data_IF_098920338515
#
_entry.id   IF_098920338515
#
_cell.length_a   1.000
_cell.length_b   1.000
_cell.length_c   1.000
_cell.angle_alpha   90.00
_cell.angle_beta   90.00
_cell.angle_gamma   90.00
#
_symmetry.space_group_name_H-M   'P 1'
#
loop_
_entity.id
_entity.type
_entity.pdbx_description
1 polymer ?
#
# COMPACT_ATOMS: atom_id res chain seq x y z
N UNK A 1 40.31 -4.14 2.36
CA UNK A 1 38.67 -3.94 3.63
C UNK A 1 38.41 -1.93 3.20
N UNK A 2 37.23 -2.04 2.20
CA UNK A 2 37.25 -0.69 2.54
C UNK A 2 36.74 -0.18 3.61
N UNK A 3 36.85 0.72 4.12
CA UNK A 3 36.49 1.35 5.79
C UNK A 3 35.08 1.26 6.13
N UNK A 4 34.88 0.97 7.36
CA UNK A 4 33.31 0.78 7.03
C UNK A 4 32.48 2.59 7.22
N UNK A 5 33.46 3.80 7.52
CA UNK A 5 33.08 4.54 7.46
C UNK A 5 33.10 5.53 5.70
N UNK A 6 33.85 5.10 4.47
CA UNK A 6 33.45 5.07 3.42
C UNK A 6 32.23 4.59 2.79
N UNK A 7 31.83 3.85 3.22
CA UNK A 7 30.79 2.94 3.01
C UNK A 7 29.48 3.69 3.58
N UNK A 8 29.03 4.51 4.53
CA UNK A 8 28.24 5.16 5.55
C UNK A 8 27.99 6.41 4.57
N UNK A 9 29.32 7.04 3.95
CA UNK A 9 29.46 8.36 3.35
C UNK A 9 29.45 8.28 2.04
N UNK A 10 29.19 7.13 1.25
CA UNK A 10 28.81 6.83 -0.17
C UNK A 10 27.60 6.39 0.08
N UNK A 11 26.61 6.10 1.14
CA UNK A 11 25.51 5.69 1.13
C UNK A 11 24.30 7.02 1.45
N UNK A 12 25.44 8.19 1.98
CA UNK A 12 24.58 9.44 2.56
C UNK A 12 24.63 10.00 1.21
N UNK A 13 25.39 10.20 0.41
CA UNK A 13 25.95 10.87 -0.61
C UNK A 13 24.48 10.08 -1.79
N UNK A 14 24.69 9.01 -1.87
CA UNK A 14 23.64 8.29 -3.18
C UNK A 14 22.23 8.89 -2.58
N UNK A 15 21.96 8.72 -1.23
CA UNK A 15 20.62 9.18 -0.70
C UNK A 15 20.08 10.62 -1.10
N UNK A 16 21.15 11.58 -0.86
CA UNK A 16 20.99 12.95 -0.96
C UNK A 16 20.68 13.22 -2.53
N UNK A 17 21.69 12.45 -3.12
CA UNK A 17 20.95 12.42 -4.63
C UNK A 17 19.97 12.10 -5.21
N UNK A 18 19.33 11.25 -4.32
CA UNK A 18 17.58 10.36 -5.23
C UNK A 18 16.54 10.99 -3.74
N UNK A 19 17.10 11.94 -2.61
CA UNK A 19 15.93 12.53 -1.85
C UNK A 19 16.16 14.36 -1.82
N UNK A 20 15.04 15.13 -1.86
CA UNK A 20 15.26 16.21 -1.69
C UNK A 20 13.69 16.80 -1.87
N UNK A 21 13.73 18.13 -1.80
CA UNK A 21 12.39 18.92 -1.96
C UNK A 21 12.62 19.23 -3.28
N UNK A 22 13.48 19.18 -4.02
CA UNK A 22 13.69 19.28 -5.53
C UNK A 22 12.93 17.78 -6.00
N UNK A 23 13.20 17.15 -5.35
CA UNK A 23 12.27 15.57 -6.72
C UNK A 23 11.26 15.24 -6.75
N UNK A 24 10.59 15.24 -8.08
CA UNK A 24 9.42 14.77 -8.47
C UNK A 24 9.08 13.54 -8.21
N UNK A 25 8.09 12.97 -7.58
CA UNK A 25 7.25 11.51 -7.36
C UNK A 25 6.63 11.14 -8.81
N UNK A 26 5.71 10.26 -9.09
CA UNK A 26 5.50 10.00 -10.18
C UNK A 26 4.21 11.11 -10.78
N UNK A 27 3.85 11.89 -9.49
CA UNK A 27 2.66 12.66 -10.05
C UNK A 27 3.04 13.82 -10.08
N UNK A 28 2.78 14.75 -11.76
CA UNK A 28 3.31 15.59 -11.84
C UNK A 28 2.52 16.63 -11.82
N UNK A 29 1.07 16.73 -11.48
CA UNK A 29 0.10 17.46 -10.56
C UNK A 29 0.46 17.58 -9.27
N UNK A 30 0.77 16.90 -8.01
CA UNK A 30 1.20 16.92 -6.68
C UNK A 30 1.43 18.33 -6.04
N UNK A 31 0.52 18.86 -5.21
CA UNK A 31 0.78 19.99 -4.32
C UNK A 31 2.28 19.37 -3.39
N UNK A 32 3.13 20.64 -3.31
CA UNK A 32 3.98 20.63 -2.68
C UNK A 32 3.94 20.45 -1.04
N UNK A 33 3.01 20.74 -0.51
CA UNK A 33 2.83 21.30 0.86
C UNK A 33 1.94 20.48 1.87
N UNK A 34 2.29 19.31 2.49
CA UNK A 34 1.66 18.27 3.45
C UNK A 34 2.21 19.37 5.15
N UNK A 35 1.40 20.14 5.38
CA UNK A 35 1.81 20.93 6.90
C UNK A 35 2.63 20.10 7.60
N UNK A 36 3.40 20.23 8.78
CA UNK A 36 4.04 19.61 9.66
C UNK A 36 2.92 18.76 10.55
N UNK A 37 2.66 18.12 11.21
CA UNK A 37 2.23 17.63 12.22
C UNK A 37 2.22 17.71 13.41
N UNK A 38 1.10 18.74 14.31
CA UNK A 38 1.14 19.12 15.51
C UNK A 38 1.84 18.20 16.57
N UNK A 39 2.00 18.60 18.06
CA UNK A 39 2.82 17.55 18.48
C UNK A 39 1.61 17.38 19.40
N UNK A 40 0.39 17.59 19.31
CA UNK A 40 -0.80 17.14 19.95
C UNK A 40 -1.36 15.53 19.36
N UNK A 41 -1.15 15.80 17.86
CA UNK A 41 -1.31 14.77 17.21
C UNK A 41 -0.79 13.66 17.05
N UNK A 42 1.07 14.15 17.11
CA UNK A 42 1.68 13.10 17.50
C UNK A 42 1.64 12.36 18.86
N UNK A 43 1.19 12.31 19.95
CA UNK A 43 1.24 11.67 20.74
C UNK A 43 -0.50 10.75 20.60
N UNK A 44 -0.81 11.28 20.04
CA UNK A 44 -2.40 10.47 19.33
C UNK A 44 -1.78 9.54 18.31
N UNK A 45 -0.96 9.76 17.24
CA UNK A 45 -0.66 8.94 16.80
C UNK A 45 0.66 7.54 17.50
N UNK A 46 1.13 8.03 18.43
CA UNK A 46 2.09 6.96 19.21
C UNK A 46 1.00 6.12 19.56
N UNK A 47 0.07 6.97 20.70
CA UNK A 47 -0.80 6.01 21.32
C UNK A 47 -1.77 5.04 20.67
N UNK A 48 -2.32 5.49 19.20
CA UNK A 48 -2.74 4.52 17.96
C UNK A 48 -2.34 3.69 17.43
N UNK A 49 -0.51 3.78 17.65
CA UNK A 49 0.23 2.11 17.21
C UNK A 49 0.66 1.99 18.39
N UNK A 50 0.71 1.94 19.99
CA UNK A 50 0.30 0.93 20.65
C UNK A 50 -0.84 0.15 20.66
N UNK A 51 -2.00 1.00 20.72
CA UNK A 51 -3.67 0.36 20.01
C UNK A 51 -2.93 -1.25 19.27
N UNK A 52 -3.06 -1.15 18.05
CA UNK A 52 -2.39 -1.76 16.88
C UNK A 52 -1.44 -2.53 16.76
N UNK A 53 -0.82 -2.68 18.27
CA UNK A 53 0.22 -3.44 18.33
C UNK A 53 0.90 -2.99 16.99
N UNK A 54 1.74 -1.97 16.98
CA UNK A 54 2.65 -1.71 15.75
C UNK A 54 4.02 -2.13 16.34
N UNK A 55 5.09 -2.29 15.76
CA UNK A 55 6.14 -2.98 16.20
C UNK A 55 6.96 -1.53 16.71
N UNK A 56 7.08 -1.19 17.69
CA UNK A 56 7.64 0.01 18.39
C UNK A 56 9.11 0.24 18.17
N UNK A 57 10.32 -1.58 18.31
CA UNK A 57 11.33 -1.42 18.51
C UNK A 57 12.22 -0.52 17.21
N UNK A 58 13.12 0.12 17.49
CA UNK A 58 13.85 1.19 16.54
C UNK A 58 14.46 0.23 15.79
N UNK A 59 14.76 -0.64 15.96
CA UNK A 59 16.02 -1.66 14.87
C UNK A 59 14.97 -2.12 13.58
N UNK A 60 13.54 -2.52 13.97
CA UNK A 60 13.00 -2.85 13.21
C UNK A 60 12.24 -1.76 12.18
N UNK A 61 12.10 -0.39 12.92
CA UNK A 61 11.80 0.81 12.29
C UNK A 61 12.84 1.08 11.09
N UNK A 62 14.24 1.10 11.31
CA UNK A 62 15.62 1.16 10.75
C UNK A 62 15.30 0.25 9.57
N UNK A 63 15.03 -1.37 9.72
CA UNK A 63 15.01 -2.07 8.55
C UNK A 63 13.86 -1.98 7.21
N UNK A 64 12.50 -1.25 7.94
CA UNK A 64 11.14 -0.65 7.65
C UNK A 64 11.87 0.20 6.57
N UNK A 65 12.75 1.29 7.06
CA UNK A 65 13.03 2.71 5.73
C UNK A 65 14.18 2.35 5.44
N UNK A 66 15.24 1.44 5.68
CA UNK A 66 16.08 1.09 4.75
C UNK A 66 15.08 -0.05 3.49
N UNK A 67 14.63 -0.89 4.01
CA UNK A 67 14.01 -1.91 2.73
C UNK A 67 13.19 -0.97 1.57
N UNK A 68 12.46 0.27 2.40
CA UNK A 68 11.62 1.46 1.99
C UNK A 68 12.20 1.92 0.65
N UNK A 69 13.72 2.30 1.17
CA UNK A 69 15.24 3.05 0.43
C UNK A 69 15.57 2.02 -0.56
N UNK A 70 15.50 0.66 -0.11
CA UNK A 70 15.74 0.09 -1.61
C UNK A 70 15.04 -0.40 -2.58
N UNK A 71 13.37 -0.66 -2.00
CA UNK A 71 12.32 -0.36 -3.04
C UNK A 71 12.05 0.34 -3.85
N UNK A 72 12.52 2.16 -3.48
CA UNK A 72 12.27 3.24 -4.27
C UNK A 72 13.31 3.17 -4.99
N UNK A 73 14.64 2.58 -4.43
CA UNK A 73 15.77 3.11 -5.17
C UNK A 73 15.76 2.28 -6.59
N UNK A 74 15.62 0.84 -6.37
CA UNK A 74 15.37 -0.30 -7.30
C UNK A 74 14.39 -0.32 -8.62
N UNK A 75 12.96 1.05 -8.25
CA UNK A 75 11.93 0.61 -9.24
C UNK A 75 12.01 2.29 -9.77
N UNK A 76 12.79 3.18 -9.26
CA UNK A 76 12.56 4.38 -9.97
C UNK A 76 13.46 4.30 -11.33
N UNK A 77 13.77 5.53 -12.20
CA UNK A 77 14.29 5.47 -13.19
C UNK A 77 15.90 5.78 -13.15
N UNK A 78 16.13 6.37 -11.64
CA UNK A 78 17.45 6.35 -11.48
C UNK A 78 18.38 5.65 -10.75
N UNK A 79 18.36 4.30 -10.68
CA UNK A 79 18.68 3.20 -9.47
C UNK A 79 19.88 3.39 -9.16
N UNK A 80 20.10 3.02 -7.85
CA UNK A 80 21.40 3.29 -7.22
C UNK A 80 21.62 1.82 -6.30
N UNK A 81 22.61 1.51 -7.01
CA UNK A 81 22.90 -0.13 -6.26
C UNK A 81 23.47 -0.08 -4.76
N UNK A 82 24.18 1.08 -4.38
CA UNK A 82 24.57 1.61 -3.41
C UNK A 82 23.38 2.24 -1.60
N UNK A 83 22.29 2.21 -2.49
CA UNK A 83 20.86 2.40 -1.51
C UNK A 83 19.97 0.96 -2.07
N UNK A 84 19.92 0.29 -2.68
CA UNK A 84 19.60 -1.41 -3.10
C UNK A 84 20.95 -1.98 -2.71
N UNK A 85 21.40 -2.62 -1.58
CA UNK A 85 22.62 -3.41 -1.31
C UNK A 85 21.88 -4.65 -1.58
N UNK A 86 21.65 -5.31 -2.38
CA UNK A 86 21.48 -6.69 -2.61
C UNK A 86 22.81 -7.46 -2.06
N UNK A 87 22.60 -8.42 -1.08
CA UNK A 87 23.51 -8.98 -0.84
C UNK A 87 24.58 -9.61 -1.37
N UNK A 88 24.54 -9.49 -2.58
CA UNK A 88 25.70 -9.79 -3.60
C UNK A 88 26.15 -8.79 -4.42
N UNK A 89 27.32 -8.34 -4.73
CA UNK A 89 27.63 -7.19 -5.11
C UNK A 89 27.86 -7.14 -6.97
N UNK A 90 27.13 -8.03 -7.07
CA UNK A 90 26.88 -8.29 -9.02
C UNK A 90 25.86 -7.49 -9.42
N UNK A 91 26.64 -6.10 -10.00
CA UNK A 91 26.04 -5.55 -11.04
C UNK A 91 24.57 -5.70 -11.97
N UNK A 92 25.55 -6.57 -12.75
CA UNK A 92 25.02 -7.43 -13.41
C UNK A 92 23.22 -8.14 -13.00
N UNK A 93 23.80 -8.74 -12.31
CA UNK A 93 22.47 -9.17 -11.09
C UNK A 93 21.50 -8.09 -10.46
N UNK A 94 22.03 -7.42 -9.84
CA UNK A 94 21.34 -5.70 -10.02
C UNK A 94 20.29 -5.69 -10.89
N UNK A 95 20.57 -5.57 -12.25
CA UNK A 95 20.16 -5.30 -13.36
C UNK A 95 19.29 -6.14 -14.13
N UNK A 96 19.32 -6.90 -13.79
CA UNK A 96 18.57 -8.68 -13.87
C UNK A 96 17.34 -8.57 -12.82
N UNK A 97 17.44 -8.22 -11.57
CA UNK A 97 16.15 -7.98 -10.32
C UNK A 97 15.34 -6.88 -10.61
N UNK A 98 16.35 -5.81 -10.55
CA UNK A 98 15.89 -4.45 -11.34
C UNK A 98 14.84 -5.04 -12.39
N UNK A 99 14.88 -5.45 -14.01
CA UNK A 99 13.93 -5.47 -14.38
C UNK A 99 12.78 -6.51 -14.22
N UNK A 100 13.12 -7.18 -12.93
CA UNK A 100 11.82 -8.08 -12.35
C UNK A 100 11.07 -7.65 -11.47
N UNK A 101 11.95 -6.43 -10.49
CA UNK A 101 11.11 -5.41 -9.82
C UNK A 101 10.58 -4.44 -10.56
N UNK A 102 10.66 -3.87 -11.05
CA UNK A 102 9.88 -2.85 -12.36
C UNK A 102 8.73 -3.69 -12.72
N UNK A 103 8.84 -4.95 -13.44
CA UNK A 103 8.03 -5.71 -13.41
C UNK A 103 6.93 -6.04 -12.74
N UNK A 104 7.11 -6.46 -11.82
CA UNK A 104 6.17 -6.51 -10.63
C UNK A 104 5.28 -5.66 -10.20
N UNK A 105 6.46 -4.66 -10.13
CA UNK A 105 5.47 -3.07 -9.63
C UNK A 105 4.03 -2.77 -11.11
N UNK A 106 5.09 -2.45 -12.01
CA UNK A 106 3.81 -2.28 -12.84
C UNK A 106 2.97 -3.20 -13.61
N UNK A 107 2.79 -4.05 -13.00
CA UNK A 107 2.02 -5.78 -13.20
C UNK A 107 1.03 -5.02 -11.89
N UNK A 108 1.27 -4.78 -10.61
CA UNK A 108 0.08 -4.44 -9.84
C UNK A 108 -0.04 -3.27 -9.84
N UNK A 109 0.58 -1.97 -10.42
CA UNK A 109 -0.02 -0.79 -10.81
C UNK A 109 -0.98 -0.61 -11.79
N UNK A 110 -0.51 -1.42 -13.36
CA UNK A 110 -1.56 -1.55 -14.13
C UNK A 110 -2.72 -2.62 -13.93
N UNK A 111 -2.61 -3.37 -12.95
CA UNK A 111 -3.89 -4.17 -12.57
C UNK A 111 -4.67 -3.63 -11.84
N UNK A 112 -4.30 -2.96 -10.73
CA UNK A 112 -4.89 -1.85 -9.88
C UNK A 112 -5.51 -0.66 -10.74
N UNK A 113 -4.71 0.03 -11.46
CA UNK A 113 -5.23 1.37 -11.68
C UNK A 113 -5.94 1.39 -13.63
N UNK A 114 -5.67 0.00 -14.26
CA UNK A 114 -6.69 0.10 -16.14
C UNK A 114 -7.13 -1.03 -15.71
N UNK A 115 -7.40 -2.08 -14.78
CA UNK A 115 -8.24 -3.30 -15.27
C UNK A 115 -9.54 -2.78 -14.59
N UNK A 116 -9.22 -3.00 -13.19
CA UNK A 116 -10.40 -3.29 -12.16
C UNK A 116 -10.66 -2.28 -11.07
N UNK A 117 -10.03 -1.52 -10.50
CA UNK A 117 -10.67 -0.15 -9.02
C UNK A 117 -11.79 0.78 -9.93
N UNK A 118 -11.55 1.10 -11.29
CA UNK A 118 -12.20 2.49 -11.87
C UNK A 118 -13.75 1.44 -12.31
N UNK A 119 -13.23 0.25 -12.87
CA UNK A 119 -14.54 -0.33 -13.21
C UNK A 119 -15.58 -0.27 -11.77
N UNK A 120 -15.14 -0.80 -10.47
CA UNK A 120 -15.97 -1.37 -8.93
C UNK A 120 -15.80 0.23 -8.79
N UNK A 121 -15.35 1.16 -8.99
CA UNK A 121 -16.00 2.53 -8.64
C UNK A 121 -17.10 2.60 -9.07
N UNK A 122 -16.91 2.63 -10.54
CA UNK A 122 -18.22 2.83 -11.46
C UNK A 122 -19.36 1.84 -11.14
N UNK A 123 -19.66 0.93 -10.78
CA UNK A 123 -20.23 -0.04 -10.53
C UNK A 123 -20.94 0.32 -8.84
N UNK A 124 -20.23 0.72 -8.12
CA UNK A 124 -20.64 1.64 -6.79
C UNK A 124 -21.40 2.39 -6.77
N UNK A 125 -21.68 3.57 -7.93
CA UNK A 125 -22.55 3.95 -7.96
C UNK A 125 -24.17 3.42 -8.40
N UNK A 126 -24.09 2.21 -8.88
CA UNK A 126 -25.35 1.07 -8.92
C UNK A 126 -26.32 0.64 -7.87
N UNK A 127 -25.14 0.95 -6.86
CA UNK A 127 -26.15 0.50 -5.27
C UNK A 127 -26.77 1.75 -4.78
N UNK A 128 -27.97 1.29 -3.95
CA UNK A 128 -29.30 2.13 -3.87
C UNK A 128 -28.41 3.19 -2.75
N UNK A 129 -28.87 4.43 -2.41
CA UNK A 129 -28.20 5.04 -1.48
C UNK A 129 -28.27 4.93 -0.01
N UNK A 130 -29.00 4.33 -0.03
CA UNK A 130 -29.10 3.69 1.68
C UNK A 130 -27.78 2.58 1.62
N UNK A 131 -27.86 1.42 0.80
CA UNK A 131 -26.61 1.05 0.76
C UNK A 131 -25.07 1.97 1.18
N UNK A 132 -25.13 3.05 -0.06
CA UNK A 132 -23.63 3.82 0.24
C UNK A 132 -23.99 4.54 1.64
N UNK A 133 -24.89 5.24 2.25
CA UNK A 133 -25.00 5.64 3.62
C UNK A 133 -24.63 4.81 4.75
N UNK A 134 -24.83 3.31 4.95
CA UNK A 134 -24.68 2.83 5.95
C UNK A 134 -23.00 2.41 5.76
N UNK A 135 -22.51 2.69 4.66
CA UNK A 135 -21.12 2.27 4.73
C UNK A 135 -20.42 3.31 5.14
N UNK A 136 -20.94 4.42 4.89
CA UNK A 136 -20.08 5.51 5.96
C UNK A 136 -20.85 6.23 7.63
N UNK A 137 -21.38 4.87 8.04
CA UNK A 137 -21.76 4.78 9.73
C UNK A 137 -21.08 5.43 10.74
N UNK A 138 -19.99 4.22 9.96
CA UNK A 138 -18.61 3.86 11.03
C UNK A 138 -17.46 5.33 10.98
N UNK A 139 -17.67 6.20 9.78
CA UNK A 139 -16.96 7.28 9.42
C UNK A 139 -17.39 8.28 9.88
N UNK A 140 -16.47 8.84 10.92
CA UNK A 140 -17.17 9.87 11.84
C UNK A 140 -17.40 11.61 11.14
N UNK A 141 -16.42 11.43 10.06
CA UNK A 141 -16.59 12.70 9.07
C UNK A 141 -17.59 12.33 8.11
N UNK A 142 -18.36 10.83 7.51
CA UNK A 142 -18.96 10.97 6.60
C UNK A 142 -20.18 10.24 7.11
N UNK A 143 -20.38 10.16 8.24
CA UNK A 143 -21.78 10.11 9.07
C UNK A 143 -23.06 10.46 8.50
N UNK A 144 -24.07 9.92 7.84
CA UNK A 144 -25.19 10.07 7.48
C UNK A 144 -24.92 10.36 5.90
N UNK A 145 -24.04 10.56 5.58
CA UNK A 145 -23.77 10.66 4.15
C UNK A 145 -24.05 9.65 3.11
N UNK A 146 -24.14 9.69 1.75
CA UNK A 146 -23.94 7.98 1.11
C UNK A 146 -22.58 8.46 0.08
N UNK A 147 -22.08 7.16 0.44
CA UNK A 147 -20.86 7.05 -0.28
C UNK A 147 -20.52 7.68 -1.86
N UNK A 148 -19.76 8.67 -2.13
CA UNK A 148 -19.93 9.33 -3.01
C UNK A 148 -18.52 9.05 -3.91
N UNK A 149 -18.83 8.62 -5.61
CA UNK A 149 -17.51 7.89 -6.24
C UNK A 149 -16.58 8.85 -6.78
N UNK A 150 -15.19 8.70 -7.44
CA UNK A 150 -14.30 9.02 -7.62
C UNK A 150 -14.30 8.99 -9.43
N UNK A 151 -15.43 7.79 -9.50
CA UNK A 151 -15.58 7.59 -11.18
C UNK A 151 -15.90 8.78 -12.23
N UNK A 152 -16.23 9.98 -12.08
CA UNK A 152 -16.03 11.21 -12.65
C UNK A 152 -14.76 11.24 -13.28
N UNK A 153 -14.56 11.94 -14.67
CA UNK A 153 -13.30 11.80 -15.61
C UNK A 153 -12.49 13.13 -15.19
N UNK A 154 -12.78 14.02 -15.10
CA UNK A 154 -12.10 15.30 -13.73
C UNK A 154 -12.14 14.91 -12.46
N UNK A 155 -11.87 13.69 -12.06
CA UNK A 155 -11.44 12.96 -10.72
C UNK A 155 -10.20 11.74 -10.76
N UNK A 156 -9.60 11.86 -12.02
CA UNK A 156 -8.51 10.94 -12.37
C UNK A 156 -6.96 11.15 -12.02
N UNK A 157 -6.72 12.36 -11.63
CA UNK A 157 -5.50 12.44 -10.95
C UNK A 157 -6.08 11.89 -9.67
N UNK A 158 -6.78 12.37 -8.68
CA UNK A 158 -7.37 12.23 -7.35
C UNK A 158 -7.15 10.83 -6.95
N UNK A 159 -8.24 9.89 -7.94
CA UNK A 159 -8.18 8.71 -8.07
C UNK A 159 -6.68 7.56 -8.43
N UNK A 160 -6.27 8.39 -9.51
CA UNK A 160 -4.80 7.41 -8.98
C UNK A 160 -4.42 8.02 -8.04
N UNK A 161 -3.48 9.29 -7.48
CA UNK A 161 -3.13 9.30 -6.05
C UNK A 161 -4.22 8.36 -4.96
N UNK A 162 -5.02 8.48 -4.83
CA UNK A 162 -5.51 7.54 -3.71
C UNK A 162 -5.49 5.77 -3.79
N UNK A 163 -5.41 5.23 -5.44
CA UNK A 163 -5.21 4.24 -5.31
C UNK A 163 -3.80 3.74 -5.31
N UNK A 164 -2.83 4.44 -5.63
CA UNK A 164 -1.43 4.72 -5.07
C UNK A 164 -0.88 4.01 -3.82
N UNK A 165 -1.61 4.36 -2.79
CA UNK A 165 -1.44 3.85 -1.55
C UNK A 165 -1.87 2.13 -1.65
N UNK A 166 -2.37 1.49 -2.26
CA UNK A 166 -2.71 -0.22 -2.50
C UNK A 166 -1.57 -0.28 -3.13
N UNK A 167 -1.49 -0.10 -4.41
CA UNK A 167 -0.54 -0.49 -5.08
C UNK A 167 0.75 -0.27 -4.57
N UNK A 168 1.34 0.76 -4.20
CA UNK A 168 2.21 0.68 -3.40
C UNK A 168 2.78 -0.15 -2.36
N UNK A 169 1.43 -0.54 -1.53
CA UNK A 169 1.25 -1.47 -0.48
C UNK A 169 2.05 -3.17 -0.96
N UNK A 170 1.16 -3.50 -2.42
CA UNK A 170 0.97 -4.59 -2.32
C UNK A 170 2.52 -4.79 -3.38
N UNK A 171 2.78 -3.77 -4.26
CA UNK A 171 4.31 -3.71 -4.63
C UNK A 171 5.04 -4.34 -4.00
N UNK A 172 5.49 -3.17 -2.24
CA UNK A 172 6.22 -3.36 -1.12
C UNK A 172 6.35 -4.42 -0.98
N UNK A 173 5.50 -5.34 -0.04
CA UNK A 173 5.52 -6.60 -0.06
C UNK A 173 6.06 -7.42 -0.69
N UNK A 174 5.34 -7.08 -2.33
CA UNK A 174 6.16 -8.47 -3.42
C UNK A 174 7.43 -8.18 -3.24
N UNK A 175 8.24 -6.41 -3.04
CA UNK A 175 10.17 -6.60 -2.73
C UNK A 175 10.18 -7.15 -1.86
N UNK A 176 9.41 -7.05 -0.41
CA UNK A 176 10.07 -7.67 0.30
C UNK A 176 10.40 -9.06 0.69
N UNK A 177 9.30 -9.82 -0.02
CA UNK A 177 8.94 -11.22 0.27
C UNK A 177 10.14 -11.72 -1.09
N UNK A 178 10.62 -10.65 -2.20
CA UNK A 178 11.63 -11.16 -3.40
C UNK A 178 13.30 -11.09 -2.92
N UNK A 179 13.23 -9.99 -1.83
CA UNK A 179 14.48 -10.03 -1.51
C UNK A 179 14.98 -11.28 -0.49
N UNK A 180 13.62 -11.38 0.49
CA UNK A 180 13.92 -11.88 1.20
C UNK A 180 12.54 -12.81 1.99
N UNK A 181 12.29 -14.29 1.46
CA UNK A 181 11.22 -15.14 2.03
C UNK A 181 10.61 -14.58 3.65
N UNK A 182 11.94 -14.52 4.67
CA UNK A 182 11.43 -14.03 5.92
C UNK A 182 11.48 -12.62 6.42
N UNK A 183 12.07 -12.02 5.10
CA UNK A 183 12.06 -10.27 4.99
C UNK A 183 10.71 -10.07 5.43
N UNK A 184 9.36 -10.23 5.28
CA UNK A 184 8.25 -9.67 5.97
C UNK A 184 8.63 -9.81 7.55
N UNK A 185 8.67 -10.67 7.94
CA UNK A 185 8.61 -11.03 9.90
C UNK A 185 9.96 -10.30 10.30
N UNK A 186 11.15 -9.91 9.24
CA UNK A 186 11.88 -9.34 9.97
C UNK A 186 11.76 -7.62 10.23
N UNK A 187 10.49 -7.43 9.54
CA UNK A 187 10.05 -6.11 9.48
C UNK A 187 8.92 -5.69 10.31
N UNK A 188 8.46 -7.16 11.15
CA UNK A 188 7.60 -6.63 12.09
C UNK A 188 5.75 -7.37 11.40
N UNK A 189 5.77 -7.45 10.35
CA UNK A 189 4.61 -8.27 9.73
C UNK A 189 4.30 -9.81 9.48
N UNK A 190 4.14 -10.51 10.38
CA UNK A 190 3.78 -11.70 10.20
C UNK A 190 2.46 -12.29 9.54
N UNK A 191 2.40 -12.38 8.52
CA UNK A 191 1.28 -13.50 7.45
C UNK A 191 1.02 -14.05 8.38
N UNK A 192 -0.27 -14.72 7.94
CA UNK A 192 -1.01 -15.80 7.98
C UNK A 192 -0.94 -16.98 6.89
N UNK A 193 -1.04 -18.26 6.93
CA UNK A 193 -0.86 -19.33 5.76
C UNK A 193 -1.88 -18.50 4.84
N UNK A 194 -2.72 -18.38 4.92
CA UNK A 194 -3.88 -17.79 3.85
C UNK A 194 -2.96 -16.57 3.33
N UNK A 195 -3.27 -15.40 4.24
CA UNK A 195 -2.10 -14.57 3.32
C UNK A 195 -1.43 -14.67 2.97
N UNK A 196 -0.13 -15.46 3.35
CA UNK A 196 1.01 -15.85 2.55
C UNK A 196 0.92 -16.14 1.25
N UNK A 197 -0.17 -17.88 1.26
CA UNK A 197 -0.59 -18.35 0.18
C UNK A 197 -0.94 -17.39 -1.33
N UNK A 198 -2.20 -16.48 -0.77
CA UNK A 198 -2.38 -15.34 -1.60
C UNK A 198 -1.38 -14.71 -2.07
N UNK A 199 -0.14 -14.30 -1.46
CA UNK A 199 0.97 -13.29 -1.93
C UNK A 199 1.71 -13.80 -2.40
N UNK A 200 1.68 -14.85 -2.39
CA UNK A 200 2.89 -16.37 -3.52
C UNK A 200 2.35 -15.99 -4.64
N UNK A 201 0.60 -16.28 -4.79
CA UNK A 201 0.10 -16.61 -5.45
C UNK A 201 0.27 -14.84 -6.69
N UNK A 202 0.19 -13.85 -5.97
CA UNK A 202 -0.04 -12.99 -6.38
C UNK A 202 2.01 -12.70 -7.53
N UNK A 203 3.12 -12.87 -6.32
CA UNK A 203 4.32 -13.55 -7.04
C UNK A 203 4.30 -13.61 -8.13
N UNK A 204 3.53 -15.17 -8.26
CA UNK A 204 3.86 -16.25 -9.39
C UNK A 204 3.35 -15.32 -10.79
N UNK A 205 2.05 -14.70 -10.46
CA UNK A 205 1.13 -14.23 -11.65
C UNK A 205 2.00 -13.04 -11.99
N UNK A 206 2.58 -12.09 -11.17
CA UNK A 206 3.75 -10.97 -11.67
C UNK A 206 4.71 -10.97 -12.48
N UNK A 207 5.44 -12.33 -11.98
CA UNK A 207 6.12 -13.14 -13.11
C UNK A 207 6.31 -13.42 -14.37
N UNK A 208 4.80 -13.49 -14.67
CA UNK A 208 4.14 -14.18 -15.71
C UNK A 208 4.94 -13.65 -16.75
N UNK A 209 5.23 -13.92 -18.18
CA UNK A 209 5.66 -13.56 -19.05
C UNK A 209 4.13 -12.81 -20.07
N UNK A 210 3.11 -13.64 -19.02
CA UNK A 210 1.48 -13.37 -20.27
C UNK A 210 1.40 -11.73 -19.70
N UNK A 211 1.57 -11.19 -18.79
CA UNK A 211 1.23 -9.71 -18.12
C UNK A 211 1.50 -8.89 -19.21
N UNK A 212 2.45 -8.95 -19.82
CA UNK A 212 2.89 -7.83 -20.87
C UNK A 212 2.31 -8.11 -22.52
N UNK A 213 1.13 -9.06 -22.35
CA UNK A 213 0.83 -9.41 -24.15
C UNK A 213 -0.90 -9.37 -23.90
N UNK A 214 -1.23 -10.17 -22.77
CA UNK A 214 -2.40 -10.47 -22.50
C UNK A 214 -3.20 -9.69 -21.57
N UNK A 215 -5.12 -9.16 -21.70
CA UNK A 215 -5.55 -8.58 -20.85
C UNK A 215 -5.86 -9.51 -19.70
N UNK A 216 -6.09 -10.76 -20.08
CA UNK A 216 -6.72 -11.95 -19.06
C UNK A 216 -5.49 -12.37 -17.69
N UNK A 217 -4.46 -12.00 -18.80
CA UNK A 217 -3.09 -12.28 -17.10
C UNK A 217 -3.35 -10.62 -16.55
N UNK A 218 -3.81 -9.79 -16.26
CA UNK A 218 -4.12 -8.40 -15.84
C UNK A 218 -5.62 -8.53 -14.83
N UNK A 219 -6.25 -9.08 -15.26
CA UNK A 219 -7.46 -9.61 -14.58
C UNK A 219 -7.27 -10.89 -13.46
N UNK A 220 -5.90 -11.69 -14.16
CA UNK A 220 -5.80 -12.93 -13.17
C UNK A 220 -5.05 -12.68 -12.26
N UNK A 221 -4.36 -11.22 -11.88
CA UNK A 221 -3.50 -11.00 -10.86
C UNK A 221 -4.25 -9.73 -10.36
N UNK A 222 -5.68 -9.13 -10.76
CA UNK A 222 -6.32 -8.77 -9.79
C UNK A 222 -7.25 -9.53 -9.35
N UNK A 223 -7.67 -10.70 -9.30
CA UNK A 223 -8.17 -11.76 -8.78
C UNK A 223 -7.49 -11.85 -7.57
N UNK A 224 -6.10 -12.66 -7.87
CA UNK A 224 -5.41 -12.50 -6.43
C UNK A 224 -4.72 -11.26 -5.59
N UNK A 225 -4.88 -10.39 -6.28
CA UNK A 225 -4.55 -9.01 -5.63
C UNK A 225 -5.61 -8.86 -4.09
N UNK A 226 -6.99 -9.04 -5.09
CA UNK A 226 -8.42 -8.73 -4.34
C UNK A 226 -8.39 -9.51 -3.04
N UNK A 227 -8.54 -10.75 -4.01
CA UNK A 227 -8.52 -11.86 -2.61
C UNK A 227 -7.73 -11.29 -1.34
N UNK A 228 -6.38 -10.90 -1.36
CA UNK A 228 -5.26 -10.83 -0.28
C UNK A 228 -6.40 -9.58 0.22
N UNK A 229 -6.14 -8.81 -0.21
CA UNK A 229 -7.00 -7.38 0.30
C UNK A 229 -8.46 -7.70 0.99
N UNK A 230 -9.05 -8.79 0.59
CA UNK A 230 -10.42 -8.99 1.33
C UNK A 230 -10.00 -10.07 2.07
N UNK A 231 -9.25 -11.10 2.51
CA UNK A 231 -9.14 -11.69 3.28
C UNK A 231 -8.34 -10.73 4.37
N UNK A 232 -7.54 -10.12 4.38
CA UNK A 232 -6.88 -8.77 5.43
C UNK A 232 -8.23 -8.09 5.89
N UNK A 233 -8.98 -7.75 4.77
CA UNK A 233 -9.84 -6.84 5.45
C UNK A 233 -11.11 -7.67 6.44
N UNK A 234 -11.19 -9.25 6.43
CA UNK A 234 -12.40 -9.47 6.53
C UNK A 234 -11.58 -10.13 7.96
N UNK A 235 -10.28 -10.47 8.26
CA UNK A 235 -9.47 -10.90 9.78
C UNK A 235 -9.98 -10.80 10.95
N UNK A 236 -10.54 -11.21 11.79
CA UNK A 236 -11.09 -11.28 12.61
C UNK A 236 -9.65 -10.44 13.90
N UNK A 237 -9.64 -10.13 14.74
CA UNK A 237 -8.82 -9.83 15.89
C UNK A 237 -7.70 -9.08 15.50
N UNK A 238 -7.45 -7.90 13.90
CA UNK A 238 -6.06 -7.44 13.28
C UNK A 238 -5.11 -7.06 13.87
N UNK A 239 -3.90 -6.87 14.07
CA UNK A 239 -3.11 -6.02 15.02
C UNK A 239 -2.30 -5.35 13.35
N UNK A 240 -1.77 -4.48 13.86
CA UNK A 240 -0.44 -4.23 12.72
C UNK A 240 0.65 -5.54 12.56
N UNK A 241 1.16 -6.20 13.54
CA UNK A 241 1.62 -7.11 13.02
C UNK A 241 1.07 -8.24 12.36
N UNK A 242 0.10 -8.39 12.14
CA UNK A 242 -0.62 -9.83 11.37
C UNK A 242 -1.64 -9.35 10.41
N UNK A 243 -1.41 -8.08 9.92
CA UNK A 243 -2.56 -7.72 9.18
C UNK A 243 -1.47 -6.11 8.43
N UNK A 244 -1.98 -7.13 6.65
CA UNK A 244 -1.14 -5.92 5.60
C UNK A 244 -1.18 -4.41 5.53
N UNK A 245 -2.85 -4.31 6.16
CA UNK A 245 -3.26 -3.35 5.99
C UNK A 245 -3.54 -2.65 7.30
N UNK A 246 -3.10 -3.07 8.39
CA UNK A 246 -2.79 -2.04 9.44
C UNK A 246 -1.25 -2.02 9.60
N UNK A 247 -0.50 -2.60 9.37
CA UNK A 247 0.81 -2.69 9.23
C UNK A 247 1.21 -1.67 8.26
N UNK A 248 0.72 -1.38 7.08
CA UNK A 248 0.95 -0.52 5.65
C UNK A 248 0.59 1.20 6.52
N UNK A 249 -0.65 1.21 6.90
CA UNK A 249 -0.96 2.59 7.72
C UNK A 249 -0.03 2.53 9.41
N UNK A 250 0.27 1.84 9.81
CA UNK A 250 0.53 2.08 11.14
C UNK A 250 2.55 2.67 10.59
N UNK A 251 2.99 1.86 9.63
CA UNK A 251 4.13 2.85 8.77
C UNK A 251 3.72 3.93 8.52
N UNK A 252 2.95 4.57 7.49
CA UNK A 252 2.63 6.21 7.55
C UNK A 252 2.61 6.94 8.94
N UNK A 253 1.41 5.99 9.81
CA UNK A 253 1.06 6.37 10.96
C UNK A 253 2.94 7.03 11.88
N UNK A 254 3.77 6.05 11.84
CA UNK A 254 4.91 6.26 12.69
C UNK A 254 6.22 7.15 11.73
N UNK A 255 5.85 6.87 10.16
CA UNK A 255 6.61 8.00 9.63
C UNK A 255 6.34 10.03 10.30
N UNK A 256 4.97 9.74 10.08
CA UNK A 256 4.59 11.17 10.07
C UNK A 256 4.53 11.67 11.75
N UNK A 257 4.12 10.95 12.48
CA UNK A 257 4.41 11.03 13.88
C UNK A 257 6.01 11.41 14.71
N UNK A 258 7.16 10.77 13.67
CA UNK A 258 8.48 10.87 13.73
C UNK A 258 8.97 12.66 13.56
N UNK A 259 9.84 12.68 14.60
CA UNK A 259 10.11 14.19 14.88
C UNK A 259 10.16 14.73 13.33
N UNK A 260 10.12 15.81 13.23
CA UNK A 260 10.80 16.81 11.76
C UNK A 260 11.98 16.77 11.65
N UNK A 261 12.21 15.48 11.03
CA UNK A 261 14.60 15.85 11.00
C UNK A 261 14.26 14.97 9.22
N UNK A 262 15.55 14.27 8.88
CA UNK A 262 15.60 13.83 7.82
C UNK A 262 15.14 12.38 7.38
N UNK A 263 14.41 11.87 8.61
CA UNK A 263 14.37 10.56 8.79
C UNK A 263 12.98 10.65 8.33
N UNK A 264 12.34 11.59 8.19
CA UNK A 264 10.61 11.14 7.57
C UNK A 264 10.70 10.87 6.23
N UNK A 265 11.35 9.93 5.89
CA UNK A 265 11.11 9.55 4.24
C UNK A 265 9.83 9.11 3.20
N UNK A 266 9.54 8.49 4.05
CA UNK A 266 8.20 7.33 3.77
C UNK A 266 6.80 8.44 3.38
N UNK A 267 6.27 8.90 4.71
CA UNK A 267 5.16 10.33 4.31
C UNK A 267 5.53 11.56 4.40
N UNK A 268 6.76 12.19 4.49
CA UNK A 268 7.43 13.09 3.93
C UNK A 268 8.61 13.60 3.06
N UNK A 269 9.22 12.61 3.00
CA UNK A 269 10.58 12.67 2.31
C UNK A 269 10.19 12.76 0.75
N UNK A 270 10.79 13.36 0.36
CA UNK A 270 10.73 12.98 -1.59
C UNK A 270 11.67 12.12 -1.77
N UNK A 271 11.46 11.09 -2.78
CA UNK A 271 12.27 10.38 -3.16
C UNK A 271 11.83 10.08 -4.82
N UNK A 272 13.31 10.51 -5.66
CA UNK A 272 12.99 10.40 -7.04
C UNK A 272 11.89 9.36 -7.62
N UNK A 273 10.79 9.80 -7.97
CA UNK A 273 10.14 8.62 -8.75
C UNK A 273 9.14 7.87 -7.62
N UNK A 274 8.73 8.82 -6.53
CA UNK A 274 8.56 7.68 -5.44
C UNK A 274 6.70 7.49 -6.32
N UNK A 275 6.31 6.63 -6.23
CA UNK A 275 4.87 5.66 -6.49
C UNK A 275 4.19 6.29 -5.23
N UNK A 276 4.28 6.63 -3.92
CA UNK A 276 3.34 6.90 -2.86
C UNK A 276 3.25 8.71 -3.41
N UNK A 277 2.07 9.24 -3.37
CA UNK A 277 1.88 10.72 -2.93
C UNK A 277 1.86 11.51 -2.36
N UNK A 278 2.58 12.57 -2.34
CA UNK A 278 3.02 13.40 -1.22
C UNK A 278 2.08 14.06 -1.19
N UNK A 279 1.41 14.76 -1.69
CA UNK A 279 0.28 15.64 -1.30
C UNK A 279 -0.92 15.57 -0.74
N UNK A 280 -1.00 13.89 -0.22
CA UNK A 280 -2.37 13.44 0.89
C UNK A 280 -1.39 13.30 2.37
N UNK A 281 -2.05 14.23 2.64
CA UNK A 281 -1.62 14.07 4.47
C UNK A 281 -1.95 12.91 5.18
N UNK A 282 -1.74 12.61 6.24
CA UNK A 282 -1.68 11.08 7.19
C UNK A 282 -3.66 11.09 7.04
N UNK A 283 -4.28 12.03 7.18
CA UNK A 283 -5.96 11.92 6.94
C UNK A 283 -6.11 11.37 5.61
N UNK A 284 -6.08 12.19 4.64
CA UNK A 284 -6.04 12.06 3.39
C UNK A 284 -5.62 10.33 2.90
N UNK A 285 -4.59 10.31 3.25
CA UNK A 285 -3.97 8.37 3.21
C UNK A 285 -5.38 7.34 3.88
N UNK A 286 -5.28 7.82 5.43
CA UNK A 286 -6.41 7.25 5.99
C UNK A 286 -7.92 7.23 5.30
N UNK A 287 -8.07 8.23 4.73
CA UNK A 287 -9.76 8.25 4.04
C UNK A 287 -9.68 7.88 3.06
N UNK A 288 -8.44 7.68 1.90
CA UNK A 288 -8.08 6.99 0.65
C UNK A 288 -8.22 5.60 0.86
N UNK A 289 -6.98 4.77 1.66
CA UNK A 289 -7.27 3.24 1.89
C UNK A 289 -8.61 3.17 2.69
N UNK A 290 -9.31 3.55 3.48
CA UNK A 290 -10.79 3.26 3.56
C UNK A 290 -11.78 3.45 2.38
N UNK A 291 -11.79 4.59 1.83
CA UNK A 291 -12.93 4.86 0.50
C UNK A 291 -12.60 3.52 -0.43
N UNK A 292 -11.47 2.74 -0.44
CA UNK A 292 -11.22 1.81 -1.77
C UNK A 292 -11.54 0.72 -0.93
N UNK A 293 -11.36 0.73 0.59
CA UNK A 293 -11.98 -0.58 0.87
C UNK A 293 -13.61 -0.54 1.11
N UNK A 294 -14.15 0.14 1.11
CA UNK A 294 -15.70 0.25 0.83
C UNK A 294 -16.18 0.11 -0.76
N UNK A 295 -15.47 0.46 -1.48
CA UNK A 295 -15.19 0.38 -2.79
C UNK A 295 -15.33 -1.35 -3.05
N UNK A 296 -14.14 -2.12 -2.62
CA UNK A 296 -14.29 -3.46 -2.86
C UNK A 296 -15.29 -4.34 -1.84
N UNK A 297 -15.57 -3.62 -0.82
CA UNK A 297 -16.52 -4.21 -0.04
C UNK A 297 -17.71 -4.58 -1.07
N UNK A 298 -18.39 -3.63 -1.95
CA UNK A 298 -19.22 -3.62 -2.64
C UNK A 298 -19.59 -4.73 -3.68
N UNK A 299 -18.25 -4.38 -3.97
CA UNK A 299 -18.13 -5.21 -5.31
C UNK A 299 -18.02 -6.66 -5.47
N UNK A 300 -17.46 -6.90 -4.14
CA UNK A 300 -16.90 -8.24 -3.87
C UNK A 300 -18.88 -8.90 -3.26
N UNK A 301 -19.77 -7.82 -2.80
CA UNK A 301 -20.79 -8.74 -2.77
C UNK A 301 -22.08 -7.85 -3.84
N UNK A 302 -21.23 -7.62 -4.78
CA UNK A 302 -21.61 -7.92 -6.02
C UNK A 302 -21.59 -8.93 -6.68
N UNK A 303 -20.43 -9.37 -6.63
CA UNK A 303 -20.11 -10.90 -7.34
C UNK A 303 -20.91 -11.90 -6.52
N UNK A 304 -20.75 -11.58 -4.92
CA UNK A 304 -21.64 -12.86 -4.49
C UNK A 304 -23.62 -12.93 -4.43
N UNK A 305 -23.54 -11.77 -4.80
CA UNK A 305 -25.76 -11.49 -5.23
C UNK A 305 -25.48 -12.89 -6.62
N UNK A 306 -24.28 -12.04 -7.65
CA UNK A 306 -24.49 -12.64 -8.95
C UNK A 306 -24.64 -13.96 -9.13
N UNK A 307 -23.27 -14.90 -8.32
CA UNK A 307 -23.49 -16.50 -8.03
C UNK A 307 -24.69 -16.78 -7.50
N UNK A 308 -25.16 -16.30 -6.11
CA UNK A 308 -26.29 -16.36 -5.57
C UNK A 308 -27.61 -16.53 -6.69
N UNK A 309 -27.63 -15.66 -7.46
CA UNK A 309 -28.85 -15.96 -8.47
C UNK A 309 -28.34 -16.34 -9.98
N UNK A 310 -27.48 -16.73 -9.76
CA UNK A 310 -26.79 -17.81 -11.04
C UNK A 310 -27.26 -19.28 -10.18
N UNK A 311 -27.37 -19.64 -8.89
CA UNK A 311 -27.84 -21.34 -8.30
C UNK A 311 -26.19 -21.95 -7.77
N UNK A 312 -25.28 -20.76 -8.05
CA UNK A 312 -23.80 -21.54 -7.45
C UNK A 312 -24.24 -21.28 -5.61
N UNK A 313 -24.65 -22.62 -4.88
CA UNK A 313 -24.99 -22.18 -3.76
C UNK A 313 -23.31 -22.64 -2.74
N UNK A 314 -22.81 -21.56 -2.65
CA UNK A 314 -21.96 -21.75 -1.13
C UNK A 314 -22.60 -20.59 -0.22
N UNK A 315 -22.56 -21.55 1.26
CA UNK A 315 -23.34 -20.78 2.52
C UNK A 315 -22.57 -19.71 3.02
N UNK A 316 -23.10 -18.42 3.51
CA UNK A 316 -22.74 -17.84 4.32
C UNK A 316 -22.23 -16.62 3.73
N UNK A 317 -22.48 -14.96 3.86
CA UNK A 317 -21.88 -14.03 4.30
C UNK A 317 -23.14 -12.67 4.39
N UNK A 318 -23.32 -12.34 5.42
CA UNK A 318 -24.60 -11.44 5.74
C UNK A 318 -23.85 -11.30 7.56
N UNK A 319 -22.94 -11.90 8.12
CA UNK A 319 -22.77 -11.43 9.60
C UNK A 319 -21.03 -11.12 9.96
N UNK A 320 -20.32 -11.31 9.08
CA UNK A 320 -18.85 -10.67 9.27
C UNK A 320 -18.08 -9.64 9.34
N UNK A 321 -19.17 -8.78 8.72
CA UNK A 321 -18.11 -7.78 8.28
C UNK A 321 -18.62 -6.55 9.40
N UNK A 322 -19.15 -6.65 10.50
CA UNK A 322 -19.18 -5.43 11.55
C UNK A 322 -18.43 -5.38 12.86
N UNK A 323 -17.17 -6.11 12.81
CA UNK A 323 -16.51 -5.95 13.94
C UNK A 323 -14.90 -5.35 14.27
N UNK A 324 -13.97 -5.47 13.31
CA UNK A 324 -12.79 -4.81 13.74
C UNK A 324 -11.95 -3.91 12.86
N UNK A 325 -12.77 -3.31 11.68
CA UNK A 325 -11.46 -2.15 10.70
C UNK A 325 -12.54 -0.55 10.83
N UNK A 326 -13.30 -0.65 11.03
CA UNK A 326 -13.92 1.16 10.88
C UNK A 326 -13.60 1.32 12.45
N UNK A 327 -13.68 0.82 13.55
CA UNK A 327 -13.74 1.44 14.86
C UNK A 327 -12.34 1.97 15.46
N UNK A 328 -11.37 1.21 15.00
CA UNK A 328 -9.69 0.84 14.99
C UNK A 328 -9.25 2.12 13.92
N UNK A 329 -9.64 2.93 12.98
CA UNK A 329 -9.21 3.95 12.36
C UNK A 329 -9.98 5.34 12.38
N UNK A 330 -11.06 5.23 13.04
CA UNK A 330 -11.74 6.64 13.25
C UNK A 330 -11.78 6.87 14.63
N UNK A 331 -10.71 6.50 15.56
CA UNK A 331 -10.14 7.25 16.89
C UNK A 331 -8.92 7.45 17.15
#
# INVERSE_FOLDING_TARGET
>A
MQNSTDILEQYQQSLARVTGPDKQSEFPDERISSPAMLEADREVCKEWLCAVDFPEDAMTWHRIQRQWVAFLSSTCREPDCILAPDAKRDEGRFRRDRRLRLKMRFAVTGTLTVASLPGMEAMTERWPVRVRTLLNEQDDLRRGTALETLAPAWEIGRRQRCMALWHTMVAFLLFCVEEDERGLEDLGLKLDDDLWDELLDIRIMARSEKLSTEANALWGTWGEIRTMITTAMRRPSSTARNNPLLWWMGIHVRSAASAPGPDDFITRGRFLDSPLPMDLDLHGRAAALTYYAKVMALGDAEVAMARRARGDCWGCLFGFWWYGFGADIAA
#
